data_IF_954407073034
#
_entry.id   IF_954407073034
#
_cell.length_a   1.000
_cell.length_b   1.000
_cell.length_c   1.000
_cell.angle_alpha   90.00
_cell.angle_beta   90.00
_cell.angle_gamma   90.00
#
_symmetry.space_group_name_H-M   'P 1'
#
loop_
_entity.id
_entity.type
_entity.pdbx_description
1 polymer ?
#
# COMPACT_ATOMS: atom_id res chain seq x y z
N UNK A 1 15.11 29.28 5.73
CA UNK A 1 14.80 28.61 5.99
C UNK A 1 14.26 27.75 5.65
N UNK A 2 14.26 27.79 5.86
CA UNK A 2 13.74 27.27 5.24
C UNK A 2 13.12 26.50 5.67
N UNK A 3 13.30 27.05 5.19
CA UNK A 3 12.51 25.91 5.21
C UNK A 3 11.87 25.29 5.53
N UNK A 4 11.97 24.96 5.57
CA UNK A 4 12.04 24.26 5.52
C UNK A 4 10.96 23.68 5.85
N UNK A 5 10.65 23.83 5.33
CA UNK A 5 10.59 23.17 5.61
C UNK A 5 10.30 22.00 5.99
N UNK A 6 10.15 22.48 5.67
CA UNK A 6 10.33 21.62 6.18
C UNK A 6 9.04 20.94 6.46
N UNK A 7 9.52 21.04 6.43
CA UNK A 7 8.74 20.82 6.97
C UNK A 7 8.68 19.44 6.13
N UNK A 8 8.53 20.00 6.54
CA UNK A 8 8.22 18.93 6.34
C UNK A 8 8.15 17.96 6.68
N UNK A 9 8.42 18.25 7.02
CA UNK A 9 8.70 17.00 7.04
C UNK A 9 7.83 16.18 8.13
N UNK A 10 7.80 16.84 9.60
CA UNK A 10 6.99 16.12 10.55
C UNK A 10 5.63 15.01 10.12
N UNK A 11 4.71 15.35 8.83
CA UNK A 11 4.07 14.89 8.05
C UNK A 11 4.32 14.01 7.54
N UNK A 12 5.63 14.23 6.51
CA UNK A 12 6.39 13.57 6.19
C UNK A 12 7.32 12.06 6.40
N UNK A 13 7.26 12.11 8.06
CA UNK A 13 7.70 10.78 8.46
C UNK A 13 6.39 9.43 8.33
N UNK A 14 5.12 10.02 8.13
CA UNK A 14 3.91 9.42 8.83
C UNK A 14 3.87 8.39 7.13
N UNK A 15 4.49 9.18 6.32
CA UNK A 15 4.55 8.86 4.72
C UNK A 15 5.43 7.93 4.32
N UNK A 16 6.71 8.48 5.06
CA UNK A 16 7.94 7.67 4.53
C UNK A 16 8.01 6.10 4.25
N UNK A 17 7.44 5.40 4.48
CA UNK A 17 7.37 3.76 4.09
C UNK A 17 6.71 3.96 3.29
N UNK A 18 5.48 4.73 2.38
CA UNK A 18 4.73 4.78 1.44
C UNK A 18 5.03 4.38 -0.27
N UNK A 19 4.90 3.01 -0.62
CA UNK A 19 5.25 2.83 -1.84
C UNK A 19 4.18 3.04 -2.69
N UNK A 20 4.31 2.59 -4.20
CA UNK A 20 3.46 2.46 -4.88
C UNK A 20 3.91 1.30 -5.58
N UNK A 21 2.95 0.40 -6.47
CA UNK A 21 3.29 -0.73 -6.86
C UNK A 21 1.67 -1.24 -7.88
N UNK A 22 1.66 -2.63 -8.51
CA UNK A 22 1.01 -2.99 -9.05
C UNK A 22 0.09 -4.05 -8.88
N UNK A 23 -1.17 -4.41 -8.90
CA UNK A 23 -1.90 -5.47 -7.87
C UNK A 23 -1.54 -6.22 -9.41
N UNK A 24 -1.39 -7.44 -8.56
CA UNK A 24 -0.67 -8.57 -9.26
C UNK A 24 -1.53 -9.87 -9.42
N UNK A 25 -2.70 -10.23 -8.30
CA UNK A 25 -3.43 -10.85 -8.15
C UNK A 25 -4.62 -10.39 -7.03
N UNK A 26 -5.56 -10.67 -7.04
CA UNK A 26 -6.89 -10.44 -5.72
C UNK A 26 -7.71 -10.88 -6.16
N UNK A 27 -8.12 -12.25 -4.68
CA UNK A 27 -8.84 -13.17 -4.71
C UNK A 27 -10.16 -12.13 -4.06
N UNK A 28 -11.32 -12.19 -4.51
CA UNK A 28 -12.21 -11.52 -4.10
C UNK A 28 -12.92 -11.72 -3.01
N UNK A 29 -13.34 -13.67 -3.42
CA UNK A 29 -13.96 -14.62 -2.31
C UNK A 29 -13.34 -14.26 -0.90
N UNK A 30 -11.87 -14.45 -1.12
CA UNK A 30 -11.05 -14.94 -0.08
C UNK A 30 -10.72 -13.21 0.93
N UNK A 31 -10.87 -12.24 -0.20
CA UNK A 31 -9.99 -11.61 0.68
C UNK A 31 -8.92 -11.06 0.77
N UNK A 32 -7.79 -11.31 -0.43
CA UNK A 32 -6.39 -10.93 -0.23
C UNK A 32 -6.02 -11.36 -1.54
N UNK A 33 -4.59 -11.00 -1.80
CA UNK A 33 -3.84 -11.14 -2.99
C UNK A 33 -2.62 -10.76 -2.85
N UNK A 34 -2.00 -10.03 -3.70
CA UNK A 34 -0.46 -9.62 -3.71
C UNK A 34 -0.70 -8.51 -4.43
N UNK A 35 0.18 -7.74 -4.42
CA UNK A 35 0.74 -6.61 -5.14
C UNK A 35 2.42 -6.21 -5.49
N UNK A 36 2.55 -6.36 -6.86
CA UNK A 36 4.06 -6.55 -6.87
C UNK A 36 4.56 -4.75 -6.93
N UNK A 37 5.69 -4.62 -5.63
CA UNK A 37 6.06 -3.66 -5.74
C UNK A 37 7.16 -2.75 -6.89
N UNK A 38 6.94 -1.57 -6.92
CA UNK A 38 7.97 -1.21 -7.83
C UNK A 38 9.07 -1.20 -7.39
N UNK A 39 9.96 -1.34 -6.12
CA UNK A 39 10.63 -1.19 -5.44
C UNK A 39 11.43 -2.86 -5.60
N UNK A 40 10.69 -3.86 -5.53
CA UNK A 40 11.26 -4.85 -4.84
C UNK A 40 10.05 -6.04 -4.96
N UNK A 41 10.15 -6.82 -4.17
CA UNK A 41 9.55 -7.99 -4.04
C UNK A 41 8.31 -7.35 -3.59
N UNK A 42 7.31 -8.60 -4.21
CA UNK A 42 5.70 -8.78 -4.03
C UNK A 42 5.38 -8.67 -2.31
N UNK A 43 4.39 -7.78 -1.96
CA UNK A 43 3.81 -7.84 -0.86
C UNK A 43 2.21 -8.24 -0.61
N UNK A 44 2.19 -8.92 0.53
CA UNK A 44 0.61 -9.75 0.50
C UNK A 44 -0.24 -8.16 1.25
N UNK A 45 -1.24 -8.45 0.62
CA UNK A 45 -2.37 -7.56 0.91
C UNK A 45 -4.08 -7.96 1.35
N UNK A 46 -4.26 -8.31 2.10
CA UNK A 46 -5.62 -8.22 2.63
C UNK A 46 -6.62 -7.40 2.74
N UNK A 47 -7.83 -7.56 2.50
CA UNK A 47 -8.86 -6.50 2.52
C UNK A 47 -9.14 -5.25 3.47
N UNK A 48 -8.52 -5.82 4.02
CA UNK A 48 -8.90 -5.23 5.51
C UNK A 48 -7.75 -4.15 5.82
N UNK A 49 -7.01 -4.18 4.49
CA UNK A 49 -5.61 -3.34 4.81
C UNK A 49 -6.01 -2.37 3.58
N UNK A 50 -7.03 -2.20 2.87
CA UNK A 50 -7.33 -1.63 1.82
C UNK A 50 -8.41 -0.36 2.17
N UNK A 51 -8.38 0.80 1.94
CA UNK A 51 -9.45 2.06 2.31
C UNK A 51 -10.19 1.81 1.72
N UNK A 52 -11.03 2.33 2.17
CA UNK A 52 -12.20 3.00 1.23
C UNK A 52 -13.79 2.43 2.48
N UNK A 53 -14.92 2.71 1.79
CA UNK A 53 -16.15 1.96 2.46
C UNK A 53 -16.83 1.06 1.33
N UNK A 54 -17.38 0.17 2.14
CA UNK A 54 -17.81 -1.04 1.14
C UNK A 54 -17.24 -2.04 0.74
N UNK A 55 -16.90 -2.21 -0.66
CA UNK A 55 -16.48 -3.47 -1.15
C UNK A 55 -15.08 -2.95 -1.42
N UNK A 56 -14.57 -3.56 -0.35
CA UNK A 56 -12.72 -3.62 -0.80
C UNK A 56 -12.25 -4.41 -1.53
N UNK A 57 -12.16 -3.99 -2.85
CA UNK A 57 -11.71 -5.14 -3.49
C UNK A 57 -10.61 -4.31 -4.85
N UNK A 58 -9.70 -5.04 -5.43
CA UNK A 58 -8.83 -4.36 -6.07
C UNK A 58 -8.37 -5.43 -7.53
N UNK A 59 -8.31 -4.56 -8.29
CA UNK A 59 -8.21 -5.30 -9.98
C UNK A 59 -7.24 -5.61 -10.22
N UNK A 60 -6.78 -6.76 -10.76
CA UNK A 60 -5.40 -7.08 -11.25
C UNK A 60 -4.91 -6.41 -12.22
N UNK A 61 -3.87 -5.27 -12.32
CA UNK A 61 -3.11 -4.32 -13.07
C UNK A 61 -3.18 -3.06 -12.20
N UNK A 62 -4.07 -3.00 -11.36
CA UNK A 62 -4.70 -1.81 -10.86
C UNK A 62 -3.22 -1.00 -10.32
N UNK A 63 -2.99 0.33 -10.40
CA UNK A 63 -1.91 0.80 -9.43
C UNK A 63 -2.28 1.46 -7.77
N UNK A 64 -1.89 1.41 -7.09
CA UNK A 64 -1.95 1.61 -5.94
C UNK A 64 -0.94 1.87 -4.69
N UNK A 65 -1.34 2.80 -3.55
CA UNK A 65 -0.06 3.24 -3.10
C UNK A 65 -0.44 2.47 -1.23
N UNK A 66 0.40 2.15 -0.81
CA UNK A 66 0.14 1.81 0.33
C UNK A 66 1.53 1.49 1.55
N UNK A 67 1.22 1.35 2.48
CA UNK A 67 2.66 1.08 3.38
C UNK A 67 2.72 -0.28 3.53
N UNK A 68 4.46 -0.61 3.57
CA UNK A 68 4.85 -1.96 3.80
C UNK A 68 5.06 -1.82 5.16
N UNK A 69 4.77 -3.39 5.72
CA UNK A 69 4.61 -3.40 7.42
C UNK A 69 5.59 -5.12 7.18
N UNK A 70 6.51 -5.06 7.91
CA UNK A 70 6.97 -6.43 8.26
C UNK A 70 6.31 -7.07 9.21
N UNK A 71 5.58 -8.58 8.94
CA UNK A 71 5.26 -9.48 9.45
C UNK A 71 5.67 -10.78 9.93
N UNK A 72 5.32 -11.43 10.57
CA UNK A 72 5.71 -12.62 10.93
C UNK A 72 5.88 -13.74 9.56
N UNK A 73 4.82 -13.50 8.90
CA UNK A 73 4.55 -14.68 7.50
C UNK A 73 5.17 -13.91 6.29
N UNK A 74 6.10 -12.26 6.72
CA UNK A 74 6.35 -11.85 5.39
C UNK A 74 6.23 -10.34 5.22
N UNK A 75 6.43 -9.91 4.30
CA UNK A 75 5.79 -8.46 3.56
C UNK A 75 4.24 -7.97 3.96
N UNK A 76 3.89 -7.00 4.50
CA UNK A 76 2.55 -7.12 3.98
C UNK A 76 2.14 -5.35 3.78
N UNK A 77 1.13 -5.57 2.60
CA UNK A 77 0.50 -3.73 2.63
C UNK A 77 -0.45 -3.42 3.63
N UNK A 78 -0.68 -2.20 3.84
CA UNK A 78 -1.43 -1.38 4.65
C UNK A 78 -1.43 -0.11 4.52
N UNK A 79 -2.86 0.16 4.56
CA UNK A 79 -3.43 1.45 4.14
C UNK A 79 -2.76 1.75 2.92
N UNK A 80 -3.65 0.84 2.02
CA UNK A 80 -4.14 0.56 0.32
C UNK A 80 -4.72 1.66 -0.12
N UNK A 81 -4.06 2.61 -0.76
CA UNK A 81 -5.66 3.34 -2.08
C UNK A 81 -4.96 3.05 -3.17
N UNK A 82 -6.06 3.23 -4.03
CA UNK A 82 -5.64 3.86 -5.38
C UNK A 82 -4.67 4.51 -5.77
N UNK A 83 -4.01 4.56 -6.78
CA UNK A 83 -3.18 5.38 -7.37
C UNK A 83 -3.40 6.28 -8.38
N UNK A 84 -2.81 7.35 -8.51
CA UNK A 84 -3.39 8.54 -9.25
C UNK A 84 -2.78 8.69 -10.68
#
# INVERSE_FOLDING_TARGET
MPRTPRHTQTVDHLNVNRETGTVKWFNTSKGFGFISRDSGEDVFVHFRAIRGEGHRVLMEGQRVEFVVMHRDKGLQAEDVIAAR
#
